data_IF_029876643879
#
_entry.id   IF_029876643879
#
_cell.length_a   1.000
_cell.length_b   1.000
_cell.length_c   1.000
_cell.angle_alpha   90.00
_cell.angle_beta   90.00
_cell.angle_gamma   90.00
#
_symmetry.space_group_name_H-M   'P 1'
#
loop_
_entity.id
_entity.type
_entity.pdbx_description
1 polymer ?
#
# COMPACT_ATOMS: atom_id res chain seq x y z
N UNK A 1 20.85 30.90 3.53
CA UNK A 1 19.37 31.67 3.46
C UNK A 1 18.70 30.46 4.37
N UNK A 2 18.25 31.01 5.30
CA UNK A 2 16.80 31.13 6.08
C UNK A 2 16.96 32.09 7.51
N UNK A 3 16.18 32.49 7.66
CA UNK A 3 16.19 33.14 8.93
C UNK A 3 14.62 32.60 9.50
N UNK A 4 14.53 31.93 10.45
CA UNK A 4 13.50 31.84 11.28
C UNK A 4 12.78 32.27 12.15
N UNK A 5 12.14 33.61 12.28
CA UNK A 5 11.40 34.30 13.20
C UNK A 5 10.10 35.17 12.56
N UNK A 6 9.37 34.20 11.61
CA UNK A 6 8.01 34.95 11.21
C UNK A 6 7.16 33.54 11.67
N UNK A 7 5.68 34.41 12.62
CA UNK A 7 5.28 33.47 13.10
C UNK A 7 3.47 33.64 11.81
N UNK A 8 3.22 32.47 11.42
CA UNK A 8 1.77 31.97 10.67
C UNK A 8 0.85 32.41 11.67
N UNK A 9 1.09 32.36 12.69
CA UNK A 9 0.10 32.70 13.53
C UNK A 9 -0.51 34.19 13.29
N UNK A 10 0.50 35.19 13.84
CA UNK A 10 0.23 36.08 13.53
C UNK A 10 -0.89 37.52 12.05
N UNK A 11 -0.27 36.58 11.15
CA UNK A 11 -1.35 36.63 9.88
C UNK A 11 -2.55 36.49 9.91
N UNK A 12 -2.51 35.48 10.82
CA UNK A 12 -4.31 34.50 10.86
C UNK A 12 -5.35 36.00 11.73
N UNK A 13 -4.76 36.57 12.60
CA UNK A 13 -5.33 37.44 13.28
C UNK A 13 -5.27 38.43 12.62
N UNK A 14 -4.39 38.92 11.76
CA UNK A 14 -4.58 40.48 11.14
C UNK A 14 -5.64 40.00 9.47
N UNK A 15 -6.36 39.02 9.44
CA UNK A 15 -7.20 39.13 8.58
C UNK A 15 -8.62 38.43 8.73
N UNK A 16 -8.86 38.06 9.80
CA UNK A 16 -10.34 38.52 10.71
C UNK A 16 -10.88 39.82 10.34
N UNK A 17 -11.32 40.87 10.09
CA UNK A 17 -11.57 42.12 10.51
C UNK A 17 -12.77 41.91 11.19
N UNK A 18 -12.66 41.80 12.45
CA UNK A 18 -13.94 41.48 13.32
C UNK A 18 -13.37 42.09 14.88
N UNK A 19 -13.62 42.90 15.58
CA UNK A 19 -13.29 43.06 17.34
C UNK A 19 -12.51 44.22 17.37
N UNK A 20 -12.34 45.32 16.56
CA UNK A 20 -12.25 46.57 17.41
C UNK A 20 -13.75 47.47 18.18
N UNK A 21 -13.79 47.88 19.12
CA UNK A 21 -14.52 48.92 19.59
C UNK A 21 -16.03 48.60 20.00
N UNK A 22 -15.59 47.80 21.47
CA UNK A 22 -16.31 48.04 22.65
C UNK A 22 -15.59 48.08 23.89
N UNK A 23 -14.51 48.19 23.77
CA UNK A 23 -13.53 47.72 25.29
C UNK A 23 -12.74 48.78 25.78
N UNK A 24 -13.00 49.89 24.55
CA UNK A 24 -12.35 51.50 24.93
C UNK A 24 -12.73 52.55 25.22
N UNK A 25 -14.44 52.62 25.23
CA UNK A 25 -15.22 53.88 25.60
C UNK A 25 -15.93 53.81 26.68
N UNK A 26 -15.52 53.14 27.62
CA UNK A 26 -15.63 53.84 29.22
C UNK A 26 -14.01 54.65 30.05
N UNK A 27 -14.83 55.95 30.31
CA UNK A 27 -14.05 56.60 30.97
C UNK A 27 -14.31 56.61 32.34
N UNK A 28 -13.62 56.15 33.58
CA UNK A 28 -14.04 56.58 34.98
C UNK A 28 -15.32 57.19 34.89
N UNK A 29 -15.62 57.09 35.91
CA UNK A 29 -17.18 57.90 36.89
C UNK A 29 -15.80 58.78 37.74
N UNK A 30 -16.19 60.10 37.06
CA UNK A 30 -15.65 60.74 38.05
C UNK A 30 -16.92 60.96 39.60
N UNK A 31 -16.36 60.87 40.55
CA UNK A 31 -17.00 61.39 41.53
C UNK A 31 -16.64 62.58 41.56
N UNK A 32 -17.47 63.71 41.65
CA UNK A 32 -17.47 65.14 41.48
C UNK A 32 -18.57 65.76 41.78
N UNK A 33 -18.63 66.74 43.05
CA UNK A 33 -20.21 66.91 43.20
C UNK A 33 -20.23 68.23 42.37
N UNK A 34 -21.22 68.59 42.53
CA UNK A 34 -21.95 69.97 41.38
C UNK A 34 -23.26 70.37 41.69
N UNK A 35 -23.77 70.63 42.81
CA UNK A 35 -25.35 70.97 43.10
C UNK A 35 -26.17 71.78 42.36
N UNK A 36 -27.52 72.27 42.78
CA UNK A 36 -27.90 73.03 42.07
C UNK A 36 -27.95 73.81 40.52
N UNK A 37 -29.11 73.17 40.13
CA UNK A 37 -29.81 74.16 39.27
C UNK A 37 -31.21 73.57 39.07
N UNK A 38 -32.37 74.31 39.39
CA UNK A 38 -33.72 74.06 39.83
C UNK A 38 -35.15 73.91 39.09
N UNK A 39 -35.84 73.01 39.61
CA UNK A 39 -37.07 73.49 39.65
C UNK A 39 -37.45 74.32 38.70
N UNK A 40 -38.06 74.12 37.42
CA UNK A 40 -39.47 74.55 36.50
C UNK A 40 -39.53 73.68 35.83
N UNK A 41 -39.38 71.81 35.66
CA UNK A 41 -40.01 70.86 34.31
C UNK A 41 -41.24 70.66 34.83
N UNK A 42 -42.16 70.75 35.51
CA UNK A 42 -42.98 69.66 36.00
C UNK A 42 -44.32 69.22 35.18
N UNK A 43 -44.50 69.86 33.75
CA UNK A 43 -45.34 69.52 32.76
C UNK A 43 -44.45 68.76 31.71
N UNK A 44 -43.16 69.42 31.51
CA UNK A 44 -41.85 69.05 30.36
C UNK A 44 -41.44 67.22 31.12
N UNK A 45 -41.59 67.33 32.33
CA UNK A 45 -41.23 65.94 32.78
C UNK A 45 -42.13 64.79 32.54
N UNK A 46 -43.07 65.28 32.55
CA UNK A 46 -44.32 63.88 32.25
C UNK A 46 -44.61 63.63 30.64
N UNK A 47 -43.96 64.72 29.79
CA UNK A 47 -44.29 64.09 28.61
C UNK A 47 -42.54 63.43 28.20
N UNK A 48 -41.55 64.00 28.77
CA UNK A 48 -40.47 63.47 28.75
C UNK A 48 -40.51 62.01 29.31
N UNK A 49 -41.36 61.87 30.43
CA UNK A 49 -41.14 60.42 30.39
C UNK A 49 -42.15 59.85 29.62
N UNK A 50 -43.61 60.07 28.90
CA UNK A 50 -43.98 59.65 27.87
C UNK A 50 -42.97 58.98 27.02
N UNK A 51 -42.03 59.94 26.42
CA UNK A 51 -40.99 59.86 25.23
C UNK A 51 -40.61 58.97 25.22
N UNK A 52 -40.11 58.76 26.66
CA UNK A 52 -38.94 58.17 27.15
C UNK A 52 -39.54 56.34 27.24
N UNK A 53 -40.34 56.36 27.73
CA UNK A 53 -41.56 55.11 27.58
C UNK A 53 -41.50 54.41 26.17
N UNK A 54 -42.07 55.44 25.32
CA UNK A 54 -42.27 54.81 23.79
C UNK A 54 -41.40 55.05 22.95
N UNK A 55 -39.93 55.61 23.31
CA UNK A 55 -38.54 54.96 22.84
C UNK A 55 -38.16 53.62 23.57
N UNK A 56 -37.90 53.71 24.57
CA UNK A 56 -38.27 52.29 25.19
C UNK A 56 -38.54 50.78 24.36
N UNK A 57 -40.03 51.46 24.33
CA UNK A 57 -40.71 50.03 23.50
C UNK A 57 -40.51 50.25 22.28
N UNK A 58 -39.98 51.57 21.40
CA UNK A 58 -39.56 51.24 20.05
C UNK A 58 -38.17 50.08 20.35
N UNK A 59 -37.37 50.77 21.28
CA UNK A 59 -35.97 50.14 20.88
C UNK A 59 -36.29 48.57 21.28
N UNK A 60 -36.90 47.93 22.28
CA UNK A 60 -37.59 46.88 22.39
C UNK A 60 -38.44 45.80 21.50
N UNK A 61 -39.13 46.79 20.61
CA UNK A 61 -39.92 45.97 19.61
C UNK A 61 -38.78 45.73 18.78
N UNK A 62 -37.55 47.08 18.25
CA UNK A 62 -36.42 46.71 17.28
C UNK A 62 -35.39 45.49 17.50
N UNK A 63 -35.48 44.82 19.08
CA UNK A 63 -34.22 44.16 19.77
C UNK A 63 -35.07 43.15 19.16
N UNK A 64 -36.43 42.95 19.36
CA UNK A 64 -37.03 41.75 18.93
C UNK A 64 -37.36 41.50 17.76
N UNK A 65 -37.39 42.18 16.95
CA UNK A 65 -36.91 42.11 15.18
C UNK A 65 -36.24 41.61 14.77
N UNK A 66 -34.98 42.35 14.96
CA UNK A 66 -33.40 41.60 15.22
C UNK A 66 -32.99 40.82 15.66
N UNK A 67 -33.83 40.01 16.57
CA UNK A 67 -33.48 38.88 17.01
C UNK A 67 -34.07 37.58 16.79
N UNK A 68 -35.18 37.75 15.83
CA UNK A 68 -36.02 37.01 15.03
C UNK A 68 -35.08 36.86 13.84
N UNK A 69 -34.87 38.39 13.36
CA UNK A 69 -34.08 38.44 11.83
C UNK A 69 -32.83 37.37 12.09
N UNK A 70 -31.75 37.59 13.41
CA UNK A 70 -30.83 36.78 13.42
C UNK A 70 -30.93 35.09 13.56
N UNK A 71 -31.88 34.87 14.38
CA UNK A 71 -32.48 33.61 14.40
C UNK A 71 -33.05 32.45 13.12
N UNK A 72 -33.58 33.33 12.33
CA UNK A 72 -34.19 32.78 11.07
C UNK A 72 -33.19 33.38 9.91
N UNK A 73 -32.08 33.92 9.90
CA UNK A 73 -30.78 33.94 9.16
C UNK A 73 -29.80 32.43 9.72
N UNK A 74 -29.52 32.44 11.25
CA UNK A 74 -29.14 31.29 11.46
C UNK A 74 -29.57 30.01 11.05
N UNK A 75 -31.17 30.03 11.13
CA UNK A 75 -32.30 28.77 10.52
C UNK A 75 -31.37 28.29 9.17
N UNK A 76 -31.30 29.21 8.40
CA UNK A 76 -31.77 29.38 6.56
C UNK A 76 -29.97 28.62 6.78
N UNK A 77 -28.78 29.68 7.23
CA UNK A 77 -27.49 28.90 7.26
C UNK A 77 -27.22 27.77 7.40
N UNK A 78 -28.01 27.17 8.75
CA UNK A 78 -27.72 25.99 9.13
C UNK A 78 -28.14 24.95 8.36
N UNK A 79 -29.35 25.46 7.66
CA UNK A 79 -30.17 24.27 6.94
C UNK A 79 -29.32 24.03 5.65
N UNK A 80 -28.74 25.31 4.79
CA UNK A 80 -27.73 25.13 3.64
C UNK A 80 -26.36 24.52 3.90
N UNK A 81 -26.03 24.67 5.36
CA UNK A 81 -24.64 23.93 5.77
C UNK A 81 -25.11 22.67 5.88
N UNK A 82 -26.26 22.01 6.68
CA UNK A 82 -26.41 21.01 6.45
C UNK A 82 -26.44 20.19 5.66
N UNK A 83 -27.22 20.60 4.04
CA UNK A 83 -27.18 20.36 2.84
C UNK A 83 -26.23 20.05 2.05
N UNK A 84 -24.98 21.09 1.92
CA UNK A 84 -24.16 21.35 1.55
C UNK A 84 -23.28 19.64 2.22
N UNK A 85 -22.92 19.79 3.41
CA UNK A 85 -22.59 18.58 4.37
C UNK A 85 -23.09 17.33 3.83
N UNK A 86 -24.21 16.96 3.38
CA UNK A 86 -24.78 15.62 2.90
C UNK A 86 -24.42 15.62 1.33
N UNK A 87 -24.17 16.74 0.28
CA UNK A 87 -23.61 16.67 -1.12
C UNK A 87 -22.14 16.16 -0.23
N UNK A 88 -21.59 16.82 0.00
CA UNK A 88 -20.23 16.67 -0.10
C UNK A 88 -19.36 15.32 0.93
N UNK A 89 -20.39 14.81 1.63
CA UNK A 89 -19.91 13.49 2.05
C UNK A 89 -20.48 12.25 1.05
N UNK A 90 -22.02 12.46 0.34
CA UNK A 90 -21.91 11.72 -1.28
C UNK A 90 -20.91 11.62 -1.98
N UNK A 91 -20.76 12.49 -2.06
CA UNK A 91 -19.18 13.08 -3.13
C UNK A 91 -18.05 12.43 -2.19
N UNK A 92 -17.47 12.70 -1.44
CA UNK A 92 -16.50 11.97 -0.83
C UNK A 92 -16.49 10.75 -1.19
N UNK A 93 -17.43 9.96 -0.36
CA UNK A 93 -18.14 8.40 -0.40
C UNK A 93 -18.02 7.53 -1.54
N UNK A 94 -18.79 8.04 -2.35
CA UNK A 94 -18.45 7.95 -3.80
C UNK A 94 -16.28 7.92 -4.93
N UNK A 95 -16.09 8.96 -4.48
CA UNK A 95 -14.70 9.24 -4.65
C UNK A 95 -13.78 8.53 -4.24
N UNK A 96 -13.80 7.85 -2.74
CA UNK A 96 -13.43 6.87 -1.87
C UNK A 96 -12.90 5.39 -2.53
N UNK A 97 -15.09 5.46 -2.85
CA UNK A 97 -15.13 3.68 -3.52
C UNK A 97 -14.57 3.94 -4.59
N UNK A 98 -14.44 4.55 -5.52
CA UNK A 98 -14.09 4.65 -6.94
C UNK A 98 -12.69 4.49 -6.96
N UNK A 99 -11.59 5.30 -6.48
CA UNK A 99 -10.43 5.13 -5.69
C UNK A 99 -10.35 3.55 -5.30
N UNK A 100 -11.09 2.95 -4.34
CA UNK A 100 -10.77 1.78 -4.51
C UNK A 100 -11.09 0.26 -5.00
N UNK A 101 -12.08 0.78 -5.97
CA UNK A 101 -12.28 -0.32 -7.08
C UNK A 101 -11.02 0.02 -8.45
N UNK A 102 -10.33 1.35 -8.21
CA UNK A 102 -9.39 1.58 -9.48
C UNK A 102 -8.01 0.85 -8.53
N UNK A 103 -7.35 0.54 -7.36
CA UNK A 103 -6.73 0.22 -6.68
C UNK A 103 -6.53 -1.22 -6.44
N UNK A 104 -8.26 -1.40 -6.69
CA UNK A 104 -8.23 -3.20 -6.39
C UNK A 104 -8.02 -3.69 -8.29
N UNK A 105 -8.28 -3.24 -9.05
CA UNK A 105 -8.03 -3.16 -10.50
C UNK A 105 -6.59 -2.88 -11.37
N UNK A 106 -6.28 -2.26 -10.42
CA UNK A 106 -4.54 -2.23 -10.43
C UNK A 106 -3.70 -2.99 -9.84
N UNK A 107 -4.34 -3.64 -8.32
CA UNK A 107 -3.68 -5.02 -7.75
C UNK A 107 -3.91 -6.42 -8.90
N UNK A 108 -5.16 -6.50 -8.75
CA UNK A 108 -5.72 -7.39 -10.00
C UNK A 108 -4.61 -7.92 -11.28
N UNK A 109 -4.60 -6.38 -12.10
CA UNK A 109 -3.93 -6.23 -13.13
C UNK A 109 -2.33 -6.75 -12.74
N UNK A 110 -1.31 -6.40 -11.97
CA UNK A 110 -0.20 -6.78 -11.49
C UNK A 110 -0.18 -7.73 -11.09
N UNK A 111 -0.89 -8.70 -10.11
CA UNK A 111 -1.06 -10.48 -10.02
C UNK A 111 -1.42 -11.11 -11.45
N UNK A 112 -2.16 -10.37 -12.31
CA UNK A 112 -2.23 -11.52 -13.28
C UNK A 112 -1.21 -11.30 -14.09
N UNK A 113 -0.39 -10.05 -14.38
CA UNK A 113 1.28 -10.16 -15.14
C UNK A 113 2.07 -10.81 -14.37
N UNK A 114 2.26 -10.89 -13.17
CA UNK A 114 3.17 -11.62 -12.07
C UNK A 114 3.00 -13.27 -12.21
N UNK A 115 1.56 -14.15 -12.24
CA UNK A 115 1.36 -15.06 -12.82
C UNK A 115 1.93 -15.23 -14.09
N UNK A 116 1.47 -14.12 -14.98
CA UNK A 116 2.01 -14.84 -16.74
C UNK A 116 3.46 -14.54 -16.51
N UNK A 117 4.03 -14.05 -16.08
CA UNK A 117 5.26 -13.80 -16.06
C UNK A 117 6.21 -15.08 -15.34
N UNK A 118 5.38 -15.76 -14.51
CA UNK A 118 6.04 -17.25 -13.58
C UNK A 118 5.27 -17.98 -14.59
N UNK A 119 4.26 -18.20 -15.39
CA UNK A 119 3.57 -18.94 -16.44
C UNK A 119 4.92 -19.22 -17.88
N UNK A 120 5.56 -17.72 -18.31
CA UNK A 120 6.26 -18.08 -19.53
C UNK A 120 7.62 -18.44 -18.63
N UNK A 121 8.11 -18.12 -17.68
CA UNK A 121 8.96 -18.59 -16.78
C UNK A 121 8.78 -20.52 -17.07
N UNK A 122 7.85 -20.77 -16.56
CA UNK A 122 7.60 -22.27 -17.09
C UNK A 122 7.56 -22.82 -17.89
N UNK A 123 6.71 -22.21 -18.34
CA UNK A 123 7.15 -22.68 -19.99
C UNK A 123 8.65 -22.64 -20.80
N UNK A 124 9.46 -21.57 -20.66
CA UNK A 124 10.80 -22.01 -20.92
C UNK A 124 11.50 -22.76 -20.16
N UNK A 125 11.12 -23.44 -19.20
CA UNK A 125 11.83 -24.27 -18.51
C UNK A 125 11.64 -25.53 -18.76
N UNK A 126 10.54 -25.77 -19.16
CA UNK A 126 9.85 -27.23 -19.80
C UNK A 126 10.73 -27.40 -21.11
N UNK A 127 10.53 -26.33 -22.33
CA UNK A 127 11.48 -26.47 -23.56
C UNK A 127 12.54 -26.65 -23.20
N UNK A 128 13.45 -25.99 -22.47
CA UNK A 128 15.20 -26.31 -21.91
C UNK A 128 14.92 -27.54 -21.68
N UNK A 129 14.33 -27.93 -20.85
CA UNK A 129 13.83 -29.21 -19.90
C UNK A 129 13.93 -30.49 -21.23
N UNK A 130 13.17 -30.35 -22.34
CA UNK A 130 13.31 -30.89 -23.40
C UNK A 130 14.10 -31.05 -24.43
N UNK A 131 14.69 -29.95 -24.47
CA UNK A 131 15.73 -29.86 -25.06
C UNK A 131 17.12 -30.12 -24.89
N UNK A 132 17.50 -30.53 -23.26
CA UNK A 132 18.49 -31.06 -22.59
C UNK A 132 18.18 -32.85 -22.84
N UNK A 133 16.66 -33.30 -22.36
CA UNK A 133 16.36 -34.83 -22.87
C UNK A 133 16.56 -35.33 -24.19
N UNK A 134 16.40 -34.24 -25.19
CA UNK A 134 16.96 -34.70 -26.71
C UNK A 134 18.37 -34.49 -26.62
N UNK A 135 18.81 -33.46 -26.31
CA UNK A 135 20.63 -33.83 -26.38
C UNK A 135 21.20 -34.75 -25.62
N UNK A 136 20.49 -35.18 -24.68
CA UNK A 136 21.50 -36.61 -23.45
C UNK A 136 21.07 -37.37 -24.78
N UNK A 137 20.03 -37.65 -25.24
CA UNK A 137 19.51 -38.72 -26.44
C UNK A 137 20.31 -39.15 -27.38
N UNK A 138 20.43 -37.99 -28.04
CA UNK A 138 21.65 -37.72 -29.16
C UNK A 138 23.23 -37.99 -28.63
N UNK A 139 23.62 -37.82 -27.70
CA UNK A 139 24.79 -37.93 -26.95
C UNK A 139 24.89 -39.41 -26.69
N UNK A 140 23.81 -39.78 -26.24
CA UNK A 140 24.07 -41.24 -26.18
C UNK A 140 23.40 -42.32 -27.17
N UNK A 141 23.15 -41.80 -28.04
CA UNK A 141 23.18 -42.69 -29.72
C UNK A 141 24.98 -42.45 -30.00
N UNK A 142 25.51 -41.33 -30.36
CA UNK A 142 26.34 -41.08 -30.75
C UNK A 142 27.49 -42.02 -30.37
N UNK A 143 27.52 -41.73 -28.93
CA UNK A 143 28.23 -42.66 -27.41
C UNK A 143 27.84 -44.29 -27.83
N UNK A 144 26.93 -44.82 -28.39
CA UNK A 144 26.95 -45.76 -28.64
C UNK A 144 27.26 -46.58 -29.92
N UNK A 145 27.18 -45.34 -30.88
CA UNK A 145 27.66 -45.63 -32.23
C UNK A 145 29.37 -46.11 -32.28
N UNK A 146 30.20 -45.23 -31.17
CA UNK A 146 31.40 -45.00 -30.69
C UNK A 146 31.69 -46.26 -30.69
N UNK A 147 31.26 -46.83 -29.50
CA UNK A 147 31.71 -48.06 -28.66
C UNK A 147 30.92 -49.08 -29.92
N UNK A 148 30.03 -49.17 -30.61
CA UNK A 148 30.41 -49.98 -31.50
C UNK A 148 30.95 -50.33 -33.11
N UNK A 149 31.54 -48.92 -33.12
CA UNK A 149 32.45 -49.37 -34.25
C UNK A 149 33.85 -49.45 -33.66
N UNK A 150 33.96 -48.94 -32.49
CA UNK A 150 35.12 -50.06 -31.57
C UNK A 150 35.27 -51.37 -31.42
N UNK A 151 33.74 -51.98 -31.59
CA UNK A 151 33.28 -52.85 -31.00
C UNK A 151 33.94 -53.91 -32.90
N UNK A 152 33.55 -53.60 -33.46
CA UNK A 152 33.40 -54.48 -34.80
C UNK A 152 35.44 -53.73 -35.45
N UNK A 153 35.77 -52.71 -34.73
CA UNK A 153 37.57 -52.56 -35.49
C UNK A 153 37.84 -53.93 -34.58
N UNK A 154 37.78 -53.92 -33.30
CA UNK A 154 38.39 -55.09 -31.77
C UNK A 154 38.15 -56.49 -32.81
N UNK A 155 36.41 -56.92 -33.25
CA UNK A 155 36.61 -57.78 -34.60
C UNK A 155 37.65 -58.58 -35.40
N UNK A 156 37.54 -57.17 -36.36
CA UNK A 156 38.68 -56.91 -37.57
C UNK A 156 39.77 -57.47 -37.33
N UNK A 157 40.25 -56.63 -36.25
CA UNK A 157 41.59 -56.78 -34.94
C UNK A 157 42.09 -58.70 -34.68
N UNK A 158 40.78 -59.11 -34.40
CA UNK A 158 40.66 -60.69 -33.79
C UNK A 158 41.12 -61.31 -35.04
N UNK A 159 40.31 -61.34 -35.95
CA UNK A 159 40.36 -61.77 -37.72
C UNK A 159 41.79 -61.63 -38.06
N UNK A 160 42.18 -60.35 -38.08
CA UNK A 160 43.80 -60.40 -38.36
C UNK A 160 44.76 -61.15 -37.60
N UNK A 161 44.40 -60.93 -36.43
CA UNK A 161 45.63 -61.54 -35.11
C UNK A 161 44.99 -63.25 -35.54
N UNK A 162 43.80 -63.86 -35.47
CA UNK A 162 44.39 -64.91 -36.03
C UNK A 162 44.94 -65.34 -37.07
N UNK A 163 44.89 -65.07 -38.34
CA UNK A 163 45.37 -64.92 -39.42
C UNK A 163 46.76 -64.98 -39.42
N UNK A 164 47.23 -64.07 -38.87
CA UNK A 164 48.78 -63.81 -38.09
C UNK A 164 49.66 -64.93 -37.43
N UNK A 165 48.69 -65.70 -36.48
CA UNK A 165 49.07 -66.67 -35.61
C UNK A 165 49.13 -67.97 -36.28
N UNK A 166 48.53 -68.13 -37.48
CA UNK A 166 48.13 -69.48 -38.22
C UNK A 166 49.38 -69.07 -39.21
N UNK A 167 49.72 -67.98 -39.77
CA UNK A 167 51.16 -67.86 -40.71
C UNK A 167 52.54 -68.16 -39.80
N UNK A 168 52.23 -67.07 -38.63
CA UNK A 168 53.57 -67.62 -37.58
C UNK A 168 53.47 -69.36 -37.36
N UNK A 169 52.48 -69.95 -37.01
CA UNK A 169 52.75 -71.51 -36.98
C UNK A 169 53.09 -72.01 -38.16
N UNK A 170 52.71 -71.83 -39.05
CA UNK A 170 53.02 -72.19 -40.68
C UNK A 170 54.54 -72.24 -40.75
N UNK A 171 55.40 -70.77 -40.40
CA UNK A 171 56.73 -70.30 -40.55
C UNK A 171 57.57 -71.30 -39.72
N UNK A 172 56.76 -71.33 -38.36
CA UNK A 172 57.63 -71.80 -37.28
C UNK A 172 57.79 -73.02 -37.51
N UNK A 173 56.72 -73.80 -38.23
CA UNK A 173 56.90 -75.66 -38.76
C UNK A 173 57.70 -75.66 -40.20
N UNK A 174 57.78 -74.60 -40.51
CA UNK A 174 58.61 -74.32 -41.94
C UNK A 174 60.28 -74.82 -41.49
N UNK A 175 60.57 -73.45 -40.82
CA UNK A 175 61.64 -73.31 -40.44
C UNK A 175 61.92 -74.40 -39.21
N UNK A 176 61.66 -75.11 -38.67
CA UNK A 176 61.87 -76.32 -37.72
C UNK A 176 62.03 -77.59 -39.01
N UNK A 177 61.53 -77.87 -40.01
CA UNK A 177 61.29 -78.73 -40.78
C UNK A 177 62.73 -78.66 -41.60
N UNK A 178 63.12 -77.34 -41.76
CA UNK A 178 64.65 -76.92 -42.43
C UNK A 178 65.89 -77.73 -41.56
N UNK A 179 65.71 -77.61 -40.41
CA UNK A 179 67.18 -78.03 -39.36
C UNK A 179 67.40 -79.51 -39.42
N UNK A 180 68.67 -79.73 -38.77
CA UNK A 180 69.24 -81.01 -38.80
C UNK A 180 68.05 -82.27 -38.20
N UNK A 181 67.95 -82.97 -38.57
CA UNK A 181 67.20 -84.06 -37.76
C UNK A 181 67.81 -84.56 -36.96
N UNK A 182 66.74 -84.83 -35.83
CA UNK A 182 66.82 -85.65 -34.73
C UNK A 182 66.04 -85.06 -33.23
N UNK A 183 66.00 -85.70 -32.52
CA UNK A 183 64.90 -85.48 -31.35
C UNK A 183 65.07 -83.72 -30.60
N UNK A 184 66.02 -82.95 -30.96
CA UNK A 184 66.34 -81.42 -30.89
C UNK A 184 65.03 -80.89 -31.86
N UNK A 185 64.86 -81.10 -32.70
CA UNK A 185 63.48 -80.76 -33.71
C UNK A 185 62.66 -80.30 -33.12
N UNK A 186 62.04 -81.45 -32.76
CA UNK A 186 60.98 -81.45 -31.94
C UNK A 186 60.61 -80.85 -30.60
N UNK A 187 61.67 -81.19 -30.14
CA UNK A 187 61.92 -80.13 -28.73
C UNK A 187 61.87 -78.70 -29.04
N UNK A 188 61.83 -77.86 -30.17
CA UNK A 188 62.35 -76.50 -30.58
C UNK A 188 60.82 -76.52 -31.24
N UNK A 189 60.42 -76.90 -32.16
CA UNK A 189 59.01 -77.00 -32.40
C UNK A 189 58.09 -76.79 -30.99
N UNK A 190 58.22 -78.05 -30.23
CA UNK A 190 57.42 -77.73 -28.81
C UNK A 190 57.42 -76.67 -28.18
N UNK A 191 58.80 -75.95 -27.94
CA UNK A 191 58.70 -74.84 -27.26
C UNK A 191 58.13 -73.50 -28.20
N UNK A 192 58.36 -73.94 -29.50
CA UNK A 192 57.87 -72.42 -30.43
C UNK A 192 56.41 -72.46 -30.08
N UNK A 193 55.29 -73.68 -30.75
CA UNK A 193 54.18 -73.62 -30.20
C UNK A 193 53.50 -73.35 -28.95
N UNK A 194 54.38 -74.05 -28.11
CA UNK A 194 54.07 -73.91 -26.76
C UNK A 194 53.97 -72.38 -26.08
N UNK A 195 55.07 -71.26 -26.64
CA UNK A 195 54.62 -69.62 -26.39
C UNK A 195 53.81 -69.25 -27.53
N UNK A 196 53.60 -69.51 -28.85
CA UNK A 196 52.17 -68.78 -29.65
C UNK A 196 51.22 -69.99 -28.64
N UNK A 197 51.11 -71.06 -28.17
CA UNK A 197 49.75 -71.01 -27.40
C UNK A 197 49.23 -69.86 -26.32
N UNK A 198 50.85 -69.94 -25.33
CA UNK A 198 50.60 -68.78 -24.17
C UNK A 198 50.39 -67.65 -24.88
N UNK A 199 50.79 -67.29 -26.17
CA UNK A 199 50.63 -65.53 -26.85
C UNK A 199 49.35 -65.65 -26.96
N UNK A 200 48.93 -66.68 -27.51
CA UNK A 200 47.19 -66.54 -27.54
C UNK A 200 46.94 -66.84 -27.00
N UNK A 201 46.78 -67.11 -25.24
CA UNK A 201 45.92 -66.91 -24.91
C UNK A 201 46.00 -65.79 -24.06
N UNK A 202 46.94 -65.24 -23.92
CA UNK A 202 47.45 -64.02 -23.35
C UNK A 202 46.58 -62.77 -24.27
N UNK A 203 46.24 -63.04 -25.82
CA UNK A 203 45.35 -62.19 -26.73
C UNK A 203 43.72 -62.42 -26.51
N UNK A 204 43.63 -63.91 -26.34
CA UNK A 204 42.38 -63.99 -26.08
C UNK A 204 41.85 -63.15 -24.70
N UNK A 205 42.58 -63.52 -23.29
CA UNK A 205 41.87 -63.15 -22.12
C UNK A 205 42.01 -61.25 -22.31
N UNK A 206 42.89 -60.95 -23.19
CA UNK A 206 42.83 -59.51 -23.53
C UNK A 206 41.47 -58.83 -24.51
N UNK A 207 41.49 -59.59 -25.46
CA UNK A 207 40.07 -59.66 -26.12
C UNK A 207 38.72 -60.22 -25.30
N UNK A 208 39.02 -60.80 -24.13
CA UNK A 208 37.35 -61.12 -23.51
C UNK A 208 37.24 -59.84 -22.60
N UNK A 209 38.43 -59.31 -22.05
CA UNK A 209 38.24 -58.21 -21.39
C UNK A 209 38.08 -56.92 -21.85
N UNK A 210 38.29 -56.68 -23.26
CA UNK A 210 38.34 -55.47 -23.69
C UNK A 210 36.50 -55.31 -24.38
N UNK A 211 36.09 -56.97 -24.78
CA UNK A 211 34.67 -56.87 -24.54
C UNK A 211 33.65 -56.22 -24.02
N UNK A 212 34.16 -57.06 -22.82
CA UNK A 212 33.74 -57.00 -21.31
C UNK A 212 33.26 -55.60 -21.05
N UNK A 213 34.17 -55.00 -21.03
CA UNK A 213 34.55 -53.33 -21.09
C UNK A 213 33.98 -52.40 -21.88
N UNK A 214 33.59 -52.95 -23.27
CA UNK A 214 32.87 -52.57 -24.40
C UNK A 214 31.30 -52.46 -23.60
N UNK A 215 30.57 -53.74 -22.92
CA UNK A 215 29.24 -54.12 -22.77
C UNK A 215 29.19 -53.22 -21.30
N UNK A 216 30.51 -52.92 -20.30
CA UNK A 216 30.05 -52.02 -19.05
C UNK A 216 30.27 -50.05 -19.99
N UNK A 217 30.74 -50.05 -20.82
CA UNK A 217 31.10 -48.88 -21.52
C UNK A 217 29.30 -48.90 -21.75
N UNK A 218 29.01 -49.48 -22.67
CA UNK A 218 27.68 -49.38 -23.36
C UNK A 218 26.43 -49.43 -21.99
N UNK A 219 26.59 -50.05 -20.74
CA UNK A 219 25.50 -50.31 -19.40
C UNK A 219 25.81 -48.82 -19.03
N UNK A 220 27.09 -48.07 -18.73
CA UNK A 220 27.39 -46.92 -18.08
C UNK A 220 26.52 -45.35 -18.90
N UNK A 221 26.95 -45.76 -19.98
CA UNK A 221 26.18 -44.96 -21.08
C UNK A 221 24.50 -44.86 -20.91
N UNK A 222 23.94 -45.94 -20.66
CA UNK A 222 22.82 -45.85 -20.24
C UNK A 222 22.24 -45.38 -19.06
N UNK A 223 22.80 -45.56 -18.11
CA UNK A 223 22.85 -45.10 -16.61
C UNK A 223 23.38 -43.54 -16.92
N UNK A 224 24.34 -42.81 -17.28
CA UNK A 224 24.26 -41.48 -17.61
C UNK A 224 23.46 -40.88 -18.04
N UNK A 225 22.91 -41.58 -19.17
CA UNK A 225 21.84 -40.81 -20.12
C UNK A 225 20.63 -40.92 -18.79
N UNK A 226 20.08 -41.54 -18.57
CA UNK A 226 19.04 -41.83 -17.38
C UNK A 226 19.36 -40.65 -15.85
N UNK A 227 20.41 -40.83 -15.73
CA UNK A 227 20.70 -40.13 -14.53
C UNK A 227 20.86 -38.16 -15.11
N UNK A 228 21.26 -38.20 -16.42
CA UNK A 228 21.22 -36.50 -16.85
C UNK A 228 19.53 -36.28 -16.78
N UNK A 229 18.64 -37.28 -17.76
CA UNK A 229 17.45 -37.52 -17.50
C UNK A 229 16.80 -36.46 -16.56
N UNK A 230 16.98 -37.37 -15.51
CA UNK A 230 16.56 -37.35 -14.13
C UNK A 230 16.61 -35.62 -13.65
N UNK A 231 17.82 -35.30 -13.62
CA UNK A 231 18.54 -34.08 -13.25
C UNK A 231 17.91 -33.01 -14.11
N UNK A 232 18.11 -33.03 -15.69
CA UNK A 232 16.96 -32.11 -16.34
C UNK A 232 15.67 -32.01 -15.87
N UNK A 233 14.86 -33.14 -15.62
CA UNK A 233 13.41 -33.36 -15.44
C UNK A 233 13.82 -32.22 -13.57
N UNK A 234 14.29 -32.81 -12.75
CA UNK A 234 14.49 -32.39 -11.34
C UNK A 234 14.80 -30.77 -11.49
N UNK A 235 15.36 -30.43 -12.70
CA UNK A 235 15.69 -28.79 -12.66
C UNK A 235 14.34 -28.09 -12.91
N UNK A 236 13.31 -28.91 -13.81
CA UNK A 236 11.88 -28.12 -14.38
C UNK A 236 11.59 -27.19 -13.34
N UNK A 237 11.19 -25.99 -13.64
CA UNK A 237 10.31 -25.04 -12.82
C UNK A 237 8.88 -26.05 -12.19
N UNK A 238 8.21 -25.54 -10.97
CA UNK A 238 6.90 -25.83 -10.47
C UNK A 238 6.18 -25.24 -11.45
N UNK A 239 5.06 -26.46 -11.74
CA UNK A 239 3.64 -25.13 -12.53
C UNK A 239 3.19 -24.30 -11.55
N UNK A 240 3.40 -23.07 -11.92
CA UNK A 240 2.48 -22.19 -10.60
C UNK A 240 1.07 -22.67 -11.04
N UNK A 241 0.50 -22.16 -9.46
CA UNK A 241 -1.28 -21.98 -9.00
C UNK A 241 -1.53 -20.75 -9.10
N UNK A 242 -2.68 -20.27 -9.88
CA UNK A 242 -3.22 -19.19 -10.12
C UNK A 242 -3.50 -18.46 -8.37
N UNK A 243 -3.55 -17.07 -8.27
CA UNK A 243 -3.50 -17.12 -7.11
C UNK A 243 -4.99 -16.65 -6.61
N UNK A 244 -5.45 -16.31 -5.45
CA UNK A 244 -6.92 -16.36 -5.46
C UNK A 244 -7.61 -15.08 -5.85
N UNK A 245 -8.75 -14.80 -6.09
CA UNK A 245 -9.05 -13.24 -6.49
C UNK A 245 -9.22 -12.45 -5.07
N UNK A 246 -8.56 -11.30 -5.39
CA UNK A 246 -9.10 -10.17 -4.15
C UNK A 246 -10.51 -9.65 -4.45
N UNK A 247 -11.42 -10.19 -3.07
CA UNK A 247 -12.64 -8.86 -3.19
C UNK A 247 -12.88 -8.04 -3.42
N UNK A 248 -13.71 -7.71 -4.17
CA UNK A 248 -14.03 -6.39 -4.99
C UNK A 248 -14.61 -5.43 -3.86
N UNK A 249 -13.96 -4.24 -3.36
CA UNK A 249 -14.07 -3.47 -2.67
C UNK A 249 -16.23 -2.79 -2.74
N UNK A 250 -16.46 -2.75 -1.67
CA UNK A 250 -17.83 -2.53 -1.69
C UNK A 250 -18.12 -1.08 -0.85
N UNK A 251 -19.43 -0.32 -1.84
CA UNK A 251 -19.72 0.88 -0.87
C UNK A 251 -19.71 0.93 0.43
N UNK A 252 -19.25 1.83 1.53
CA UNK A 252 -19.37 1.74 2.74
C UNK A 252 -20.93 2.05 3.25
N UNK A 253 -21.17 2.09 4.63
CA UNK A 253 -22.52 2.49 4.94
C UNK A 253 -22.84 3.58 5.17
N UNK A 254 -23.83 4.10 4.60
CA UNK A 254 -24.19 5.70 4.94
C UNK A 254 -24.12 6.19 6.16
N UNK A 255 -23.92 7.37 6.49
CA UNK A 255 -23.72 8.07 7.67
C UNK A 255 -25.53 8.35 8.27
N UNK A 256 -25.56 8.65 9.31
CA UNK A 256 -27.13 8.87 9.74
C UNK A 256 -26.51 10.20 10.32
N UNK A 257 -27.15 11.75 9.22
CA UNK A 257 -27.29 13.19 9.44
C UNK A 257 -28.80 13.52 10.44
N UNK A 258 -28.05 14.12 11.15
CA UNK A 258 -28.69 14.69 12.25
C UNK A 258 -29.15 16.15 12.02
N UNK A 259 -30.64 16.25 11.93
CA UNK A 259 -30.45 18.07 11.59
C UNK A 259 -30.78 18.75 12.78
N UNK A 260 -29.83 20.37 12.29
CA UNK A 260 -29.19 21.20 12.85
C UNK A 260 -30.71 21.52 13.54
N UNK A 261 -30.34 22.03 15.10
CA UNK A 261 -31.34 22.43 15.94
C UNK A 261 -32.05 24.01 15.57
N UNK A 262 -33.21 23.86 15.32
CA UNK A 262 -33.89 25.25 15.39
C UNK A 262 -33.35 26.64 16.29
N UNK A 263 -32.70 27.82 15.63
CA UNK A 263 -31.94 28.74 16.62
C UNK A 263 -33.29 29.30 17.33
N UNK A 264 -33.86 29.57 18.48
CA UNK A 264 -34.95 30.76 19.17
C UNK A 264 -34.50 31.85 19.05
N UNK A 265 -35.39 32.51 18.82
CA UNK A 265 -34.97 34.37 19.01
C UNK A 265 -35.15 34.60 20.66
N UNK A 266 -33.78 35.55 20.75
CA UNK A 266 -33.12 36.14 22.28
C UNK A 266 -34.33 36.33 23.17
N UNK A 267 -34.20 35.68 24.53
CA UNK A 267 -35.31 36.23 25.42
C UNK A 267 -35.14 37.97 25.73
N UNK A 268 -36.20 38.96 25.16
CA UNK A 268 -36.01 40.49 25.42
C UNK A 268 -36.86 40.33 26.41
N UNK A 269 -36.49 41.44 27.73
CA UNK A 269 -37.53 41.36 28.43
C UNK A 269 -38.30 42.70 28.29
N UNK A 270 -39.28 42.88 28.41
CA UNK A 270 -40.43 43.84 28.58
C UNK A 270 -39.47 45.18 28.94
N UNK A 271 -39.87 46.40 28.42
CA UNK A 271 -39.15 47.26 28.74
C UNK A 271 -39.86 48.22 30.15
N UNK A 272 -38.99 48.20 30.90
CA UNK A 272 -39.36 48.92 32.59
C UNK A 272 -40.00 50.25 32.22
N UNK A 273 -41.34 50.27 32.34
CA UNK A 273 -42.21 51.89 32.12
C UNK A 273 -41.94 52.61 33.50
N UNK A 274 -41.10 53.70 33.07
CA UNK A 274 -41.41 54.69 34.11
C UNK A 274 -42.91 55.51 34.11
N UNK A 275 -42.37 55.82 35.26
CA UNK A 275 -44.06 56.22 36.10
C UNK A 275 -44.10 57.36 35.24
N UNK A 276 -45.22 57.71 34.68
CA UNK A 276 -45.42 59.45 33.93
C UNK A 276 -45.94 60.21 35.38
N UNK A 277 -46.49 59.83 36.39
CA UNK A 277 -46.71 60.66 37.37
C UNK A 277 -45.89 60.74 38.65
N UNK A 278 -45.02 59.90 38.72
CA UNK A 278 -43.46 59.93 39.53
C UNK A 278 -43.03 61.70 40.03
N UNK A 279 -42.83 62.32 38.98
CA UNK A 279 -42.54 63.34 38.53
C UNK A 279 -43.20 64.53 39.52
N UNK A 280 -44.55 64.38 39.25
CA UNK A 280 -45.69 65.05 39.46
C UNK A 280 -45.79 65.23 40.79
N UNK A 281 -45.75 64.02 41.42
CA UNK A 281 -45.72 63.87 43.15
C UNK A 281 -44.61 64.07 43.87
N UNK A 282 -43.39 63.94 43.32
CA UNK A 282 -41.91 64.62 43.45
C UNK A 282 -41.81 66.31 43.75
N UNK A 283 -42.72 66.95 42.75
CA UNK A 283 -42.60 68.15 43.05
C UNK A 283 -43.71 68.85 43.83
N UNK A 284 -44.92 68.23 43.78
CA UNK A 284 -45.61 68.50 44.97
C UNK A 284 -45.23 68.36 46.35
N UNK A 285 -44.10 67.42 46.90
CA UNK A 285 -43.40 67.26 47.80
C UNK A 285 -42.30 68.06 48.19
N UNK A 286 -42.32 68.28 47.15
CA UNK A 286 -40.85 69.61 47.72
C UNK A 286 -41.50 71.27 47.94
N UNK A 287 -43.27 71.25 47.46
CA UNK A 287 -43.19 72.62 47.75
C UNK A 287 -43.65 72.70 49.55
N UNK A 288 -44.15 71.53 49.70
CA UNK A 288 -44.81 71.65 51.57
C UNK A 288 -43.71 71.71 52.51
N UNK A 289 -42.08 71.28 52.17
CA UNK A 289 -40.71 71.70 52.46
C UNK A 289 -40.50 72.83 52.52
N UNK A 290 -40.76 73.98 51.87
CA UNK A 290 -40.28 75.06 51.87
C UNK A 290 -41.06 76.40 52.79
N UNK A 291 -42.51 75.48 53.15
CA UNK A 291 -43.48 76.59 54.26
C UNK A 291 -42.95 76.00 55.71
N UNK A 292 -42.32 74.74 55.83
CA UNK A 292 -42.04 74.37 57.03
C UNK A 292 -40.54 74.96 57.85
N UNK A 293 -40.27 75.90 56.94
CA UNK A 293 -39.05 76.44 57.45
C UNK A 293 -39.42 78.11 57.97
N UNK A 294 -40.16 78.39 58.09
CA UNK A 294 -40.54 79.73 59.22
C UNK A 294 -40.61 79.17 60.52
N UNK A 295 -39.35 80.17 61.12
CA UNK A 295 -39.29 79.86 62.63
C UNK A 295 -39.89 80.60 63.10
N UNK A 296 -40.50 79.96 64.57
CA UNK A 296 -41.82 81.06 64.96
C UNK A 296 -41.10 81.30 66.47
N UNK A 297 -39.41 80.91 66.59
CA UNK A 297 -38.97 80.33 68.21
C UNK A 297 -38.35 81.86 68.30
N UNK A 298 -39.01 82.68 68.36
CA UNK A 298 -38.56 83.76 68.71
C UNK A 298 -38.82 85.33 69.18
N UNK A 299 -40.00 84.64 69.55
CA UNK A 299 -41.31 86.05 69.54
C UNK A 299 -41.24 85.90 71.58
N UNK A 300 -41.16 85.26 72.12
CA UNK A 300 -41.28 84.85 73.08
C UNK A 300 -39.93 84.56 74.23
N UNK A 301 -38.56 85.41 74.59
CA UNK A 301 -37.51 84.95 74.87
C UNK A 301 -36.69 86.11 74.78
#
# INVERSE_FOLDING_TARGET
>A
MFNPKENLLDQQLAVSGLEMNILQALPAIFAGVGAAASIVGGISASNQAKKQNKRAEQNAKEQREAAQEAADATNEYNAEAFAAEQINYEQSRKFQHETAIQNWKYTQAIRDYEYGAVVKRYGKSVENTENQLIFNSIAAVDAYAAEQAVREDMRVEDAFGAESSMVERLEALGQAQMGQAGVSRNKRVQSRLAKIGRDETVKDESRDSAFAQSDRSIRQIAIQKFAADQQAKASMMIKPEAMPDIPKPQLGPARIFVEPMEATPAYIPQPLQVSTMAPLISGAGSASNALAGVDWQGIFG
#
